data_IF_888527316154
#
_entry.id   IF_888527316154
#
_cell.length_a   1.000
_cell.length_b   1.000
_cell.length_c   1.000
_cell.angle_alpha   90.00
_cell.angle_beta   90.00
_cell.angle_gamma   90.00
#
_symmetry.space_group_name_H-M   'P 1'
#
loop_
_entity.id
_entity.type
_entity.pdbx_description
1 polymer ?
#
# COMPACT_ATOMS: atom_id res chain seq x y z
N UNK A 1 -1.19 6.73 106.29
CA UNK A 1 -0.67 6.54 104.88
C UNK A 1 -1.49 6.49 103.88
N UNK A 2 -2.02 7.40 103.29
CA UNK A 2 -2.72 7.32 102.24
C UNK A 2 -2.27 6.40 100.97
N UNK A 3 -3.17 5.33 100.60
CA UNK A 3 -3.54 4.73 99.19
C UNK A 3 -4.23 5.32 98.34
N UNK A 4 -3.16 6.08 97.22
CA UNK A 4 -3.67 6.52 96.09
C UNK A 4 -3.93 5.51 94.84
N UNK A 5 -5.36 5.34 94.52
CA UNK A 5 -5.59 4.66 93.53
C UNK A 5 -6.05 5.41 92.28
N UNK A 6 -5.00 4.85 90.82
CA UNK A 6 -5.23 5.31 89.94
C UNK A 6 -5.90 4.40 88.59
N UNK A 7 -7.04 5.41 88.39
CA UNK A 7 -7.98 4.42 87.09
C UNK A 7 -7.25 4.07 85.90
N UNK A 8 -7.38 3.03 85.64
CA UNK A 8 -6.66 2.95 84.07
C UNK A 8 -7.70 2.81 83.16
N UNK A 9 -7.30 3.79 82.42
CA UNK A 9 -8.18 4.06 81.11
C UNK A 9 -7.57 3.59 80.15
N UNK A 10 -8.82 2.69 79.68
CA UNK A 10 -8.84 1.14 78.88
C UNK A 10 -9.07 2.32 77.40
N UNK A 11 -8.53 2.43 76.58
CA UNK A 11 -8.61 2.97 75.61
C UNK A 11 -9.02 1.62 74.25
N UNK A 12 -10.34 1.51 74.05
CA UNK A 12 -10.90 0.99 72.68
C UNK A 12 -10.31 1.14 71.77
N UNK A 13 -9.73 0.55 71.04
CA UNK A 13 -8.89 0.94 69.42
C UNK A 13 -10.47 0.40 68.46
N UNK A 14 -11.38 0.75 68.44
CA UNK A 14 -12.22 0.84 67.12
C UNK A 14 -11.30 0.46 65.74
N UNK A 15 -11.04 -0.58 64.96
CA UNK A 15 -10.82 -0.60 63.79
C UNK A 15 -12.03 0.46 62.91
N UNK A 16 -11.01 1.48 62.27
CA UNK A 16 -11.54 2.18 61.20
C UNK A 16 -11.37 0.81 59.78
N UNK A 17 -12.53 0.53 59.47
CA UNK A 17 -12.86 -0.63 58.29
C UNK A 17 -12.97 0.89 57.27
N UNK A 18 -12.27 0.93 56.75
CA UNK A 18 -11.85 1.92 55.70
C UNK A 18 -12.66 1.18 54.09
N UNK A 19 -14.11 1.59 54.07
CA UNK A 19 -14.43 0.95 53.16
C UNK A 19 -13.88 1.81 51.60
N UNK A 20 -13.03 1.16 51.03
CA UNK A 20 -12.59 1.55 49.78
C UNK A 20 -14.07 1.76 48.89
N UNK A 21 -14.08 2.98 48.73
CA UNK A 21 -15.24 2.85 47.65
C UNK A 21 -14.48 2.75 46.13
N UNK A 22 -15.18 1.74 45.52
CA UNK A 22 -14.71 1.23 44.15
C UNK A 22 -15.56 2.46 43.90
N UNK A 23 -14.57 3.14 42.96
CA UNK A 23 -14.98 4.07 42.05
C UNK A 23 -15.74 3.40 40.66
N UNK A 24 -17.10 3.50 40.73
CA UNK A 24 -17.46 2.98 39.53
C UNK A 24 -17.32 3.72 38.13
N UNK A 25 -16.47 2.65 37.79
CA UNK A 25 -15.68 3.52 36.29
C UNK A 25 -16.77 4.15 35.17
N UNK A 26 -16.68 5.40 34.65
CA UNK A 26 -17.27 6.26 33.49
C UNK A 26 -17.42 5.56 32.63
N UNK A 27 -18.49 6.07 31.85
CA UNK A 27 -18.46 5.46 30.27
C UNK A 27 -17.15 5.89 29.25
N UNK A 28 -16.59 6.72 29.61
CA UNK A 28 -15.46 7.02 29.25
C UNK A 28 -14.26 5.85 29.72
N UNK A 29 -14.34 5.76 30.95
CA UNK A 29 -12.96 4.94 31.34
C UNK A 29 -13.09 3.57 31.05
N UNK A 30 -14.40 3.06 31.16
CA UNK A 30 -14.67 2.04 30.45
C UNK A 30 -14.06 1.81 28.82
N UNK A 31 -14.72 2.71 28.20
CA UNK A 31 -13.85 2.49 26.77
C UNK A 31 -12.83 2.87 26.41
N UNK A 32 -11.98 3.89 27.30
CA UNK A 32 -10.28 3.88 27.28
C UNK A 32 -10.21 2.18 27.68
N UNK A 33 -10.54 1.72 28.30
CA UNK A 33 -10.22 0.10 28.57
C UNK A 33 -10.52 -0.83 27.78
N UNK A 34 -11.43 -0.60 27.46
CA UNK A 34 -12.32 -1.80 26.19
C UNK A 34 -10.85 -1.51 24.95
N UNK A 35 -10.70 -0.28 24.41
CA UNK A 35 -9.99 -0.21 23.20
C UNK A 35 -8.51 -0.26 23.98
N UNK A 36 -8.14 0.00 24.67
CA UNK A 36 -6.67 -0.53 25.71
C UNK A 36 -6.96 -2.60 25.32
N UNK A 37 -7.70 -3.05 26.13
CA UNK A 37 -8.10 -4.72 26.02
C UNK A 37 -7.78 -4.86 24.23
N UNK A 38 -8.82 -4.06 23.51
CA UNK A 38 -8.42 -4.55 21.69
C UNK A 38 -7.69 -4.64 21.55
N UNK A 39 -7.05 -3.40 21.34
CA UNK A 39 -5.27 -2.98 20.63
C UNK A 39 -4.30 -3.46 21.64
N UNK A 40 -3.95 -3.61 22.52
CA UNK A 40 -3.25 -4.40 23.13
C UNK A 40 -2.75 -5.67 23.27
N UNK A 41 -3.83 -6.24 23.79
CA UNK A 41 -4.24 -7.57 23.92
C UNK A 41 -4.98 -8.41 22.87
N UNK A 42 -5.73 -7.72 22.38
CA UNK A 42 -6.72 -8.36 21.14
C UNK A 42 -7.58 -9.38 21.35
N UNK A 43 -7.99 -9.23 22.90
CA UNK A 43 -9.37 -9.57 23.64
C UNK A 43 -10.29 -9.01 23.20
N UNK A 44 -11.07 -9.38 21.79
CA UNK A 44 -12.65 -8.50 21.76
C UNK A 44 -13.16 -9.04 22.08
N UNK A 45 -13.45 -10.32 22.53
CA UNK A 45 -14.78 -10.31 23.74
C UNK A 45 -14.81 -9.69 24.57
N UNK A 46 -13.77 -9.40 25.25
CA UNK A 46 -13.75 -8.17 26.78
C UNK A 46 -14.08 -7.01 26.45
N UNK A 47 -13.42 -6.67 25.15
CA UNK A 47 -13.44 -5.40 24.94
C UNK A 47 -14.86 -4.79 24.46
N UNK A 48 -15.59 -5.75 24.04
CA UNK A 48 -16.97 -5.54 23.57
C UNK A 48 -18.02 -6.20 25.25
N UNK A 49 -17.80 -6.84 25.88
CA UNK A 49 -18.62 -6.75 27.26
C UNK A 49 -18.27 -4.70 28.01
N UNK A 50 -16.73 -4.44 27.89
CA UNK A 50 -16.62 -3.17 28.35
C UNK A 50 -17.23 -2.11 27.41
N UNK A 51 -17.24 -1.87 25.95
CA UNK A 51 -17.90 -1.26 25.38
C UNK A 51 -19.49 -1.11 25.76
N UNK A 52 -20.05 -2.47 25.66
CA UNK A 52 -21.20 -2.27 26.12
C UNK A 52 -21.81 -2.08 27.32
N UNK A 53 -20.78 -2.34 28.63
CA UNK A 53 -21.35 -1.41 30.02
C UNK A 53 -21.22 0.12 29.75
N UNK A 54 -20.38 0.39 28.53
CA UNK A 54 -20.52 1.89 28.40
C UNK A 54 -21.35 2.26 28.18
N UNK A 55 -22.12 1.97 26.95
CA UNK A 55 -23.18 2.20 26.27
C UNK A 55 -24.82 2.04 27.31
N UNK A 56 -24.31 1.04 28.05
CA UNK A 56 -25.29 0.83 29.52
C UNK A 56 -25.51 2.32 30.51
N UNK A 57 -24.32 3.06 30.51
CA UNK A 57 -24.11 4.10 31.09
C UNK A 57 -24.64 5.45 29.68
N UNK A 58 -24.06 5.29 28.67
CA UNK A 58 -24.07 6.51 27.79
C UNK A 58 -24.67 6.29 26.37
N UNK A 59 -26.11 5.26 26.07
CA UNK A 59 -26.64 5.09 25.20
C UNK A 59 -26.52 5.66 23.86
N UNK A 60 -26.47 6.97 23.76
CA UNK A 60 -26.34 7.94 22.13
C UNK A 60 -25.11 8.26 22.34
N UNK A 61 -23.81 7.63 22.78
CA UNK A 61 -22.36 7.82 22.83
C UNK A 61 -21.95 6.95 21.49
N UNK A 62 -21.87 7.87 20.09
CA UNK A 62 -21.54 7.36 19.01
C UNK A 62 -20.72 6.57 18.86
N UNK A 63 -19.28 6.93 19.46
CA UNK A 63 -17.71 6.44 19.35
C UNK A 63 -17.58 5.05 19.90
N UNK A 64 -18.49 4.77 21.09
CA UNK A 64 -18.48 3.62 21.71
C UNK A 64 -19.48 2.92 20.56
N UNK A 65 -20.32 3.13 20.14
CA UNK A 65 -21.56 2.57 19.48
C UNK A 65 -20.59 2.00 17.96
N UNK A 66 -19.85 2.93 17.37
CA UNK A 66 -19.13 3.11 15.99
C UNK A 66 -17.69 1.32 16.52
N UNK A 67 -17.34 2.10 17.64
CA UNK A 67 -16.17 1.14 18.19
C UNK A 67 -16.51 -0.21 18.45
N UNK A 68 -17.96 -0.50 19.01
CA UNK A 68 -18.25 -2.14 19.23
C UNK A 68 -18.96 -2.53 18.08
N UNK A 69 -19.23 -1.85 16.66
CA UNK A 69 -19.75 -2.01 15.50
C UNK A 69 -18.24 -2.76 15.24
N UNK A 70 -16.97 -1.99 14.95
CA UNK A 70 -15.86 -2.22 14.80
C UNK A 70 -15.02 -3.84 15.29
N UNK A 71 -16.02 -3.63 16.35
CA UNK A 71 -15.16 -5.13 17.39
C UNK A 71 -15.84 -6.16 17.18
N UNK A 72 -17.31 -5.99 16.86
CA UNK A 72 -17.87 -7.08 15.98
C UNK A 72 -17.59 -7.61 14.63
N UNK A 73 -17.26 -6.93 13.69
CA UNK A 73 -16.28 -6.57 12.49
C UNK A 73 -15.12 -7.65 12.76
N UNK A 74 -14.16 -7.38 13.96
CA UNK A 74 -13.13 -7.99 13.49
C UNK A 74 -12.83 -9.40 14.53
N UNK A 75 -14.58 -9.90 15.31
CA UNK A 75 -14.68 -10.80 15.31
C UNK A 75 -15.54 -11.54 14.64
N UNK A 76 -15.74 -11.56 13.62
CA UNK A 76 -16.79 -12.31 12.29
C UNK A 76 -18.24 -12.35 13.03
N UNK A 77 -18.42 -11.28 13.94
CA UNK A 77 -20.32 -11.30 14.05
C UNK A 77 -20.89 -10.34 13.24
N UNK A 78 -20.53 -10.74 11.85
CA UNK A 78 -21.18 -9.50 10.94
C UNK A 78 -22.80 -9.14 11.31
N UNK A 79 -23.73 -9.67 11.32
CA UNK A 79 -24.93 -9.53 12.09
C UNK A 79 -25.17 -8.49 13.08
N UNK A 80 -24.66 -9.16 14.15
CA UNK A 80 -24.22 -7.94 14.90
C UNK A 80 -23.12 -6.44 14.96
N UNK A 81 -22.19 -6.79 13.69
CA UNK A 81 -22.24 -5.14 13.62
C UNK A 81 -23.26 -4.82 12.13
N UNK A 82 -23.61 -5.09 11.59
CA UNK A 82 -24.69 -4.60 10.69
C UNK A 82 -25.66 -3.94 11.55
N UNK A 83 -26.56 -5.13 12.32
CA UNK A 83 -27.39 -4.35 13.37
C UNK A 83 -26.72 -2.81 13.64
N UNK A 84 -25.65 -2.67 14.65
CA UNK A 84 -25.40 -1.52 15.08
C UNK A 84 -24.96 -0.03 14.47
N UNK A 85 -24.58 -0.80 12.86
CA UNK A 85 -24.37 0.22 11.64
C UNK A 85 -25.37 0.63 11.38
N UNK A 86 -26.40 -0.28 10.96
CA UNK A 86 -27.64 0.25 10.44
C UNK A 86 -28.30 1.06 11.68
N UNK A 87 -28.28 0.76 12.89
CA UNK A 87 -29.03 2.02 14.33
C UNK A 87 -28.19 3.59 13.72
N UNK A 88 -27.07 3.12 13.49
CA UNK A 88 -26.61 4.64 13.30
C UNK A 88 -26.38 5.44 12.33
N UNK A 89 -26.91 4.36 10.68
CA UNK A 89 -27.33 4.86 9.74
C UNK A 89 -28.28 5.74 9.77
N UNK A 90 -29.83 5.14 10.68
CA UNK A 90 -30.87 5.64 10.90
C UNK A 90 -30.96 6.82 11.85
N UNK A 91 -30.26 6.81 12.35
CA UNK A 91 -29.86 8.45 13.38
C UNK A 91 -29.15 9.24 12.72
N UNK A 92 -29.02 9.21 10.86
CA UNK A 92 -27.90 10.13 10.63
C UNK A 92 -26.56 10.75 10.98
N UNK A 93 -26.20 10.16 11.43
CA UNK A 93 -24.72 10.26 12.13
C UNK A 93 -24.16 10.64 10.89
N UNK A 94 -23.10 11.94 10.98
CA UNK A 94 -22.28 12.42 9.69
C UNK A 94 -20.81 12.20 10.61
N UNK A 95 -21.03 11.57 11.30
CA UNK A 95 -19.29 10.73 12.19
C UNK A 95 -18.27 10.18 10.82
N UNK A 96 -17.05 10.54 10.12
CA UNK A 96 -16.19 10.06 9.18
C UNK A 96 -16.03 8.72 9.64
N UNK A 97 -16.02 8.63 10.82
CA UNK A 97 -14.96 7.27 11.49
C UNK A 97 -16.31 6.00 11.25
N UNK A 98 -17.67 6.33 11.55
CA UNK A 98 -18.70 5.24 11.26
C UNK A 98 -18.97 5.05 9.18
N UNK A 99 -18.69 5.86 8.85
CA UNK A 99 -18.92 5.35 6.93
C UNK A 99 -17.52 4.77 6.76
N UNK A 100 -16.13 4.91 7.53
CA UNK A 100 -15.17 4.31 7.18
C UNK A 100 -15.35 2.72 8.00
N UNK A 101 -15.88 2.58 8.95
CA UNK A 101 -16.28 1.55 9.78
C UNK A 101 -17.30 0.89 8.62
N UNK A 102 -18.50 1.11 8.25
CA UNK A 102 -19.40 0.43 7.97
C UNK A 102 -19.09 -0.07 6.41
N UNK A 103 -18.49 0.68 5.65
CA UNK A 103 -18.09 0.46 4.23
C UNK A 103 -16.81 -0.60 4.42
N UNK A 104 -16.12 -0.53 5.72
CA UNK A 104 -14.98 -1.29 6.03
C UNK A 104 -15.81 -2.62 5.72
N UNK A 105 -16.92 -3.12 6.97
CA UNK A 105 -17.23 -4.15 7.14
C UNK A 105 -17.68 -4.90 5.76
N UNK A 106 -18.80 -4.02 5.09
CA UNK A 106 -19.42 -4.37 3.82
C UNK A 106 -18.86 -4.59 2.26
N UNK A 107 -17.51 -4.01 2.56
CA UNK A 107 -16.24 -4.59 1.59
C UNK A 107 -15.33 -6.17 2.35
N UNK A 108 -15.54 -6.39 3.58
CA UNK A 108 -14.80 -7.40 3.57
C UNK A 108 -15.70 -8.50 3.53
N UNK A 109 -16.82 -8.25 3.51
CA UNK A 109 -18.04 -9.31 2.98
C UNK A 109 -18.60 -9.53 1.66
N UNK A 110 -17.75 -9.03 0.97
CA UNK A 110 -18.02 -9.08 -0.34
C UNK A 110 -19.41 -8.16 -1.28
N UNK A 111 -19.63 -7.62 -0.19
CA UNK A 111 -20.91 -6.53 -0.50
C UNK A 111 -20.12 -5.32 -0.74
N UNK A 112 -19.98 -4.99 -1.97
CA UNK A 112 -19.07 -4.28 -2.64
C UNK A 112 -19.82 -2.88 -3.17
N UNK A 113 -21.12 -3.05 -3.68
CA UNK A 113 -21.79 -1.66 -3.69
C UNK A 113 -22.48 -0.91 -2.91
N UNK A 114 -22.86 -1.75 -2.04
CA UNK A 114 -22.78 -1.14 -0.48
C UNK A 114 -22.00 -0.34 -0.07
N UNK A 115 -20.88 -0.96 -0.09
CA UNK A 115 -19.56 -0.53 0.59
C UNK A 115 -19.35 0.90 -0.31
N UNK A 116 -19.50 1.04 -1.33
CA UNK A 116 -19.46 2.31 -2.21
C UNK A 116 -20.26 3.08 -1.83
N UNK A 117 -21.52 2.82 -1.86
CA UNK A 117 -23.03 3.90 -1.44
C UNK A 117 -22.20 4.32 -0.26
N UNK A 118 -22.17 3.95 0.49
CA UNK A 118 -21.92 4.31 2.14
C UNK A 118 -20.07 5.12 1.93
N UNK A 119 -19.37 4.60 1.06
CA UNK A 119 -18.11 5.71 1.34
C UNK A 119 -18.84 6.94 0.03
N UNK A 120 -19.55 6.43 -0.89
CA UNK A 120 -20.17 7.63 -1.31
C UNK A 120 -21.07 9.12 -0.37
N UNK A 121 -21.53 8.37 0.48
CA UNK A 121 -22.32 9.18 1.49
C UNK A 121 -21.62 9.96 2.29
N UNK A 122 -20.60 9.02 2.31
CA UNK A 122 -19.34 9.29 3.70
C UNK A 122 -18.75 10.48 3.11
N UNK A 123 -18.15 10.51 2.07
CA UNK A 123 -17.22 11.38 0.95
C UNK A 123 -18.54 12.71 0.70
N UNK A 124 -19.95 12.95 0.85
CA UNK A 124 -20.56 13.72 -0.03
C UNK A 124 -20.71 14.55 1.57
N UNK A 125 -19.93 14.39 2.91
CA UNK A 125 -20.14 15.23 3.85
C UNK A 125 -18.97 15.29 4.11
N UNK A 126 -17.91 14.47 3.92
CA UNK A 126 -16.37 14.88 4.26
C UNK A 126 -15.56 14.54 3.32
N UNK A 127 -15.42 15.31 1.59
CA UNK A 127 -14.86 15.05 0.51
C UNK A 127 -13.37 15.30 0.60
N UNK A 128 -12.78 15.54 1.89
CA UNK A 128 -11.52 15.80 1.96
C UNK A 128 -10.66 14.51 3.02
N UNK A 129 -11.94 13.58 3.09
CA UNK A 129 -11.49 12.79 4.12
C UNK A 129 -10.32 11.46 3.18
N UNK A 130 -8.91 11.68 3.87
CA UNK A 130 -7.84 10.29 3.08
C UNK A 130 -8.61 9.16 3.30
N UNK A 131 -8.85 8.63 4.16
CA UNK A 131 -9.37 7.80 4.77
C UNK A 131 -10.39 6.78 3.47
N UNK A 132 -11.44 7.39 3.72
CA UNK A 132 -12.75 7.33 2.83
C UNK A 132 -11.95 7.41 1.58
N UNK A 133 -11.45 8.03 0.66
CA UNK A 133 -10.83 8.19 -0.56
C UNK A 133 -10.02 7.02 -0.83
N UNK A 134 -9.05 6.41 0.44
CA UNK A 134 -8.19 5.43 -0.05
C UNK A 134 -9.27 4.13 -0.18
N UNK A 135 -10.41 4.00 1.15
CA UNK A 135 -10.94 2.70 1.06
C UNK A 135 -11.81 2.90 -0.51
N UNK A 136 -12.50 4.08 -1.07
CA UNK A 136 -13.00 4.22 -2.06
C UNK A 136 -11.80 3.13 -3.81
N UNK A 137 -10.70 3.75 -3.45
CA UNK A 137 -9.84 3.26 -4.50
C UNK A 137 -9.68 1.93 -3.93
N UNK A 138 -9.61 1.27 -2.95
CA UNK A 138 -9.32 0.14 -2.70
C UNK A 138 -10.52 -1.08 -3.30
N UNK A 139 -11.59 -0.53 -2.78
CA UNK A 139 -12.95 -1.03 -3.03
C UNK A 139 -13.01 -1.43 -4.60
N UNK A 140 -12.50 -0.16 -5.25
CA UNK A 140 -13.03 0.13 -6.81
C UNK A 140 -11.72 -0.82 -7.40
N UNK A 141 -10.96 -0.63 -7.19
CA UNK A 141 -9.77 -1.42 -7.62
C UNK A 141 -9.94 -2.77 -7.61
N UNK A 142 -10.56 -3.28 -6.30
CA UNK A 142 -10.74 -4.61 -6.16
C UNK A 142 -12.00 -5.12 -6.84
N UNK A 143 -12.44 -4.93 -7.62
CA UNK A 143 -13.65 -4.87 -8.08
C UNK A 143 -13.58 -4.08 -9.75
N UNK A 144 -12.43 -4.21 -10.35
CA UNK A 144 -12.19 -3.64 -12.06
C UNK A 144 -12.33 -2.35 -12.53
N UNK A 145 -13.07 -1.48 -10.73
CA UNK A 145 -13.72 -0.52 -11.58
C UNK A 145 -12.30 1.13 -11.88
N UNK A 146 -11.28 0.61 -12.19
CA UNK A 146 -9.96 1.19 -12.64
C UNK A 146 -10.05 2.56 -12.47
N UNK A 147 -11.32 3.25 -12.99
CA UNK A 147 -11.45 4.46 -13.44
C UNK A 147 -11.79 5.12 -12.12
N UNK A 148 -13.05 4.58 -11.62
CA UNK A 148 -13.13 5.27 -10.28
C UNK A 148 -12.17 4.95 -8.99
N UNK A 149 -11.43 4.01 -9.00
CA UNK A 149 -9.66 4.08 -8.45
C UNK A 149 -9.20 5.17 -8.67
N UNK A 150 -8.86 4.77 -9.72
CA UNK A 150 -7.59 5.97 -10.41
C UNK A 150 -8.37 7.79 -9.75
N UNK A 151 -9.44 8.34 -10.09
CA UNK A 151 -10.31 9.38 -9.56
C UNK A 151 -10.22 9.55 -8.35
N UNK A 152 -10.54 8.70 -7.16
CA UNK A 152 -10.28 8.27 -5.83
C UNK A 152 -9.07 8.46 -5.16
N UNK A 153 -8.17 7.92 -5.99
CA UNK A 153 -6.78 7.62 -5.60
C UNK A 153 -6.13 9.06 -5.81
N UNK A 154 -6.07 9.90 -7.26
CA UNK A 154 -5.61 11.27 -7.50
C UNK A 154 -5.94 12.29 -6.50
N UNK A 155 -7.11 12.00 -6.11
CA UNK A 155 -7.99 13.14 -5.15
C UNK A 155 -7.23 12.78 -3.56
N UNK A 156 -7.02 11.37 -3.53
CA UNK A 156 -6.40 11.56 -2.12
C UNK A 156 -5.07 11.83 -2.36
N UNK A 157 -4.14 11.85 -3.14
CA UNK A 157 -2.47 12.51 -3.70
C UNK A 157 -2.74 14.06 -3.48
N UNK A 158 -3.80 14.69 -4.23
CA UNK A 158 -3.99 15.73 -4.43
C UNK A 158 -3.87 16.71 -2.67
N UNK A 159 -4.49 15.89 -1.69
CA UNK A 159 -4.68 16.46 -0.48
C UNK A 159 -3.16 16.31 0.01
N UNK A 160 -2.71 15.09 0.12
CA UNK A 160 -1.36 14.55 1.00
C UNK A 160 -0.87 13.55 -0.45
N UNK A 161 -0.04 14.27 -0.77
CA UNK A 161 1.38 13.70 -1.63
C UNK A 161 2.22 12.57 -1.20
N UNK A 162 1.92 12.39 0.02
CA UNK A 162 2.98 11.69 0.90
C UNK A 162 2.59 10.37 1.32
N UNK A 163 1.18 10.38 1.11
CA UNK A 163 0.33 9.06 1.54
C UNK A 163 0.91 7.64 0.48
N UNK A 164 1.66 6.59 1.21
CA UNK A 164 2.37 5.56 1.03
C UNK A 164 1.75 4.85 0.02
N UNK A 165 0.73 4.42 0.69
CA UNK A 165 -0.76 3.46 0.57
C UNK A 165 -1.50 3.63 -0.83
N UNK A 166 -1.57 5.08 -0.99
CA UNK A 166 -2.34 5.64 -2.18
C UNK A 166 -1.38 5.76 -3.24
N UNK A 167 0.31 5.84 -3.15
CA UNK A 167 1.04 5.88 -4.33
C UNK A 167 0.99 3.82 -5.09
N UNK A 168 1.69 3.64 -3.76
CA UNK A 168 1.33 2.06 -4.07
C UNK A 168 -0.25 1.57 -5.02
N UNK A 169 -1.21 2.15 -4.81
CA UNK A 169 -2.18 1.68 -5.04
C UNK A 169 -2.43 2.14 -6.25
N UNK A 170 -1.79 3.70 -6.96
CA UNK A 170 -1.92 4.52 -7.92
C UNK A 170 -0.87 3.74 -9.24
N UNK A 171 0.68 2.85 -8.78
CA UNK A 171 1.11 2.53 -9.75
C UNK A 171 0.36 1.20 -10.52
N UNK A 172 -0.52 0.69 -9.54
CA UNK A 172 -1.01 -0.43 -9.45
C UNK A 172 -2.21 -0.78 -10.77
N UNK A 173 -2.95 1.09 -10.24
CA UNK A 173 -4.04 1.15 -11.00
C UNK A 173 -3.22 1.71 -12.93
N UNK A 174 -2.09 2.33 -12.76
CA UNK A 174 -1.72 3.13 -13.92
C UNK A 174 -1.96 2.16 -14.89
N UNK A 175 -1.66 0.77 -14.64
CA UNK A 175 -1.06 -0.57 -15.44
C UNK A 175 -2.68 -0.77 -16.17
N UNK A 176 -3.92 -0.04 -15.77
CA UNK A 176 -5.28 -0.45 -16.17
C UNK A 176 -5.59 0.60 -17.05
N UNK A 177 -5.69 1.91 -16.33
CA UNK A 177 -6.43 3.11 -16.69
C UNK A 177 -5.67 3.71 -17.95
N UNK A 178 -4.13 3.85 -18.24
CA UNK A 178 -3.42 4.28 -18.94
C UNK A 178 -3.25 3.61 -20.76
N UNK A 179 -4.18 3.76 -21.56
CA UNK A 179 -4.58 3.38 -22.85
C UNK A 179 -3.36 2.87 -23.52
N UNK A 180 -3.26 4.05 -23.41
CA UNK A 180 -1.86 5.15 -24.60
C UNK A 180 -1.15 5.93 -23.80
N UNK A 181 0.25 5.55 -23.88
CA UNK A 181 1.37 6.07 -23.71
C UNK A 181 2.59 6.21 -24.56
N UNK A 182 3.15 7.44 -25.12
CA UNK A 182 4.41 7.73 -26.06
C UNK A 182 5.06 8.31 -24.66
N UNK A 183 6.28 7.42 -24.79
CA UNK A 183 7.86 7.58 -24.19
C UNK A 183 8.81 8.00 -24.99
N UNK A 184 9.62 9.72 -24.49
CA UNK A 184 11.27 9.34 -25.03
C UNK A 184 12.09 9.56 -23.74
N UNK A 185 12.84 8.70 -24.38
CA UNK A 185 14.36 8.55 -23.40
C UNK A 185 15.80 9.14 -24.09
N UNK A 186 16.30 10.27 -23.40
CA UNK A 186 17.87 10.22 -23.64
C UNK A 186 18.65 9.92 -22.80
N UNK A 187 19.32 9.11 -22.88
CA UNK A 187 20.52 9.11 -22.24
C UNK A 187 22.49 9.21 -22.60
N UNK A 188 22.70 9.93 -22.01
CA UNK A 188 24.42 10.20 -21.85
C UNK A 188 25.39 9.71 -21.20
N UNK A 189 25.77 9.10 -21.21
CA UNK A 189 27.12 8.24 -21.09
C UNK A 189 28.49 9.25 -21.03
N UNK A 190 28.90 9.40 -20.34
CA UNK A 190 30.55 10.22 -20.25
C UNK A 190 31.53 9.14 -19.62
N UNK A 191 32.52 8.99 -20.27
CA UNK A 191 33.75 8.16 -19.83
C UNK A 191 34.82 9.07 -19.93
N UNK A 192 35.38 9.32 -18.57
CA UNK A 192 36.74 9.63 -18.42
C UNK A 192 38.25 9.33 -19.05
N UNK A 193 38.15 8.11 -19.40
CA UNK A 193 39.97 7.46 -19.54
C UNK A 193 39.46 6.00 -20.55
N UNK A 194 38.02 5.59 -20.45
CA UNK A 194 37.80 4.37 -21.08
C UNK A 194 37.54 4.35 -23.00
N UNK A 195 37.09 5.07 -22.87
CA UNK A 195 37.14 5.43 -24.32
C UNK A 195 36.86 6.92 -25.09
N UNK A 196 37.06 7.07 -25.99
CA UNK A 196 37.34 8.30 -26.51
C UNK A 196 35.91 9.28 -27.25
N UNK A 197 34.67 8.31 -27.13
CA UNK A 197 33.77 9.09 -27.54
C UNK A 197 32.45 8.83 -26.53
N UNK A 198 31.84 9.85 -26.05
CA UNK A 198 30.80 9.73 -24.97
C UNK A 198 29.57 8.60 -26.09
N UNK A 199 29.12 8.07 -25.28
CA UNK A 199 27.89 7.70 -26.12
C UNK A 199 26.09 8.14 -25.66
N UNK A 200 25.20 8.26 -26.86
CA UNK A 200 24.25 9.21 -26.78
C UNK A 200 23.11 8.04 -27.23
N UNK A 201 21.97 7.80 -26.20
CA UNK A 201 21.14 6.91 -26.75
C UNK A 201 19.80 7.41 -26.58
N UNK A 202 19.14 7.22 -27.52
CA UNK A 202 17.86 7.98 -27.75
C UNK A 202 16.59 7.05 -28.13
N UNK A 203 15.73 6.55 -27.10
CA UNK A 203 14.54 5.50 -26.95
C UNK A 203 13.11 6.59 -27.56
N UNK A 204 12.84 5.73 -28.21
CA UNK A 204 11.08 6.40 -28.44
C UNK A 204 10.08 4.71 -28.32
N UNK A 205 9.67 5.37 -27.53
CA UNK A 205 8.20 4.01 -26.97
C UNK A 205 6.96 4.49 -27.12
N UNK A 206 5.91 3.46 -27.57
CA UNK A 206 4.34 3.51 -27.63
C UNK A 206 3.96 2.25 -26.50
N UNK A 207 3.37 2.50 -25.20
CA UNK A 207 2.70 1.74 -24.47
C UNK A 207 1.02 1.85 -24.89
N UNK A 208 0.59 0.37 -24.91
CA UNK A 208 -0.64 0.48 -25.16
C UNK A 208 -1.17 -0.60 -23.70
N UNK A 209 -2.44 -0.62 -23.19
CA UNK A 209 -2.99 -1.46 -22.97
C UNK A 209 -3.64 -1.90 -22.63
N UNK A 210 -4.12 -3.15 -22.29
CA UNK A 210 -5.12 -4.54 -23.44
C UNK A 210 -5.81 -5.10 -21.86
N UNK A 211 -6.86 -5.74 -22.24
CA UNK A 211 -7.88 -6.67 -20.91
C UNK A 211 -6.40 -7.01 -20.45
N UNK A 212 -5.81 -7.91 -21.06
CA UNK A 212 -4.59 -9.14 -20.22
C UNK A 212 -3.46 -8.04 -19.98
N UNK A 213 -2.94 -6.79 -19.72
CA UNK A 213 -1.97 -6.13 -19.52
C UNK A 213 -1.47 -5.15 -20.62
N UNK A 214 -0.25 -4.95 -20.54
CA UNK A 214 0.36 -3.56 -21.46
C UNK A 214 1.57 -4.62 -22.50
N UNK A 215 1.44 -3.54 -23.06
CA UNK A 215 2.51 -3.77 -24.77
C UNK A 215 2.99 -2.41 -24.98
N UNK A 216 4.34 -3.20 -24.90
CA UNK A 216 5.34 -1.48 -25.54
C UNK A 216 6.33 -1.78 -26.58
N UNK A 217 6.19 -1.19 -27.68
CA UNK A 217 7.04 -1.32 -28.57
C UNK A 217 8.04 -0.16 -28.04
N UNK A 218 9.03 -0.39 -28.32
CA UNK A 218 9.75 0.56 -28.01
C UNK A 218 11.41 0.38 -29.74
N UNK A 219 11.77 2.02 -30.20
CA UNK A 219 12.85 1.90 -30.97
C UNK A 219 13.88 2.55 -30.22
N UNK A 220 15.17 1.98 -30.36
CA UNK A 220 16.10 2.54 -29.78
C UNK A 220 16.83 3.07 -30.56
N UNK A 221 17.78 4.41 -30.87
CA UNK A 221 19.26 4.73 -31.30
C UNK A 221 20.04 4.84 -30.30
N UNK A 222 21.31 4.29 -30.99
CA UNK A 222 22.34 4.48 -30.29
C UNK A 222 23.77 5.16 -31.01
N UNK A 223 24.29 6.17 -30.42
CA UNK A 223 25.61 6.22 -31.13
C UNK A 223 26.97 5.85 -30.24
N UNK A 224 27.68 4.85 -30.41
CA UNK A 224 28.24 4.32 -29.48
C UNK A 224 29.76 4.12 -30.06
N UNK A 225 30.97 3.82 -29.42
CA UNK A 225 32.17 3.51 -30.46
C UNK A 225 32.09 4.34 -31.73
N UNK A 226 31.71 5.66 -31.94
CA UNK A 226 32.14 6.81 -33.12
C UNK A 226 30.81 5.67 -33.96
N UNK A 227 30.36 4.28 -33.84
CA UNK A 227 29.47 4.15 -34.79
C UNK A 227 27.61 4.28 -34.29
N UNK A 228 26.85 4.07 -35.01
CA UNK A 228 25.58 4.25 -34.90
C UNK A 228 24.60 2.76 -35.39
N UNK A 229 24.01 2.56 -34.47
CA UNK A 229 22.69 1.86 -34.54
C UNK A 229 21.68 1.93 -33.99
N UNK A 230 20.38 0.83 -34.29
CA UNK A 230 19.24 1.02 -34.14
C UNK A 230 18.62 -0.61 -33.57
N UNK A 231 17.64 -0.18 -32.44
CA UNK A 231 17.63 -1.53 -32.13
C UNK A 231 15.81 -1.40 -32.07
N UNK A 232 15.48 -2.77 -32.15
CA UNK A 232 13.81 -2.71 -32.07
C UNK A 232 13.32 -3.46 -30.90
N UNK A 233 12.36 -3.48 -30.24
CA UNK A 233 11.87 -3.86 -29.08
C UNK A 233 10.59 -4.21 -28.88
N UNK A 234 10.01 -5.58 -28.63
CA UNK A 234 8.46 -5.63 -27.96
C UNK A 234 8.65 -5.94 -26.64
N UNK A 235 7.53 -5.45 -25.35
CA UNK A 235 7.38 -5.56 -24.26
C UNK A 235 6.03 -6.44 -24.07
N UNK A 236 5.54 -6.61 -23.14
CA UNK A 236 4.55 -7.41 -22.65
C UNK A 236 4.36 -7.87 -21.30
N UNK A 237 3.56 -7.23 -20.60
CA UNK A 237 3.21 -7.30 -19.08
C UNK A 237 1.48 -7.64 -18.99
N UNK A 238 1.76 -9.31 -19.06
CA UNK A 238 0.97 -10.08 -18.79
C UNK A 238 0.44 -10.43 -17.59
N UNK A 239 -0.69 -10.65 -17.01
CA UNK A 239 -1.34 -10.04 -15.21
C UNK A 239 -1.63 -11.61 -15.32
N UNK A 240 -1.72 -12.42 -14.35
CA UNK A 240 -1.55 -13.42 -13.68
C UNK A 240 -2.77 -13.50 -12.71
N UNK A 241 -2.51 -12.50 -11.91
CA UNK A 241 -3.69 -11.98 -11.00
C UNK A 241 -3.35 -10.57 -10.09
N UNK A 242 -4.39 -10.54 -9.40
CA UNK A 242 -3.89 -9.13 -8.60
C UNK A 242 -3.16 -8.69 -7.92
N UNK A 243 -2.05 -9.38 -7.27
CA UNK A 243 -0.84 -9.56 -7.03
C UNK A 243 0.10 -9.94 -8.20
N UNK A 244 0.33 -10.54 -8.80
CA UNK A 244 1.46 -11.48 -10.25
C UNK A 244 1.33 -10.93 -11.19
N UNK A 245 2.02 -10.38 -12.02
CA UNK A 245 2.17 -10.31 -13.51
C UNK A 245 3.82 -10.88 -13.82
N UNK A 246 3.73 -10.79 -15.44
CA UNK A 246 4.85 -10.91 -16.01
C UNK A 246 5.38 -9.99 -16.54
N UNK A 247 7.01 -10.03 -16.92
CA UNK A 247 7.42 -9.30 -17.97
C UNK A 247 7.79 -10.23 -18.99
N UNK A 248 7.56 -9.94 -20.25
CA UNK A 248 7.87 -10.81 -21.55
C UNK A 248 8.47 -9.94 -22.43
N UNK A 249 10.25 -9.74 -22.66
CA UNK A 249 10.79 -8.81 -24.03
C UNK A 249 11.44 -9.80 -24.97
N UNK A 250 11.06 -9.05 -25.91
CA UNK A 250 12.42 -9.50 -27.15
C UNK A 250 12.53 -7.96 -27.81
N UNK A 251 13.63 -8.15 -28.77
CA UNK A 251 14.44 -7.30 -29.23
C UNK A 251 15.48 -7.94 -30.42
N UNK A 252 15.75 -6.63 -31.39
CA UNK A 252 16.53 -7.21 -32.51
C UNK A 252 17.29 -6.11 -32.94
N UNK A 253 18.15 -6.09 -33.39
CA UNK A 253 19.06 -5.09 -34.32
C UNK A 253 20.40 -6.05 -35.23
N UNK A 254 20.20 -5.35 -36.30
CA UNK A 254 21.21 -5.27 -37.06
C UNK A 254 22.50 -5.01 -36.87
N UNK A 255 23.08 -3.77 -35.94
CA UNK A 255 24.17 -3.82 -35.35
C UNK A 255 25.19 -3.84 -33.69
N UNK A 256 25.66 -5.31 -34.46
CA UNK A 256 25.52 -6.04 -33.50
C UNK A 256 27.16 -5.53 -33.16
N UNK A 257 27.38 -5.38 -31.52
CA UNK A 257 28.62 -4.52 -31.18
C UNK A 257 27.92 -2.77 -30.25
N UNK A 258 26.72 -2.46 -31.25
CA UNK A 258 26.38 -1.16 -30.36
C UNK A 258 25.59 -1.89 -29.74
N UNK A 259 24.79 -2.70 -30.02
CA UNK A 259 23.27 -3.45 -29.59
C UNK A 259 23.40 -5.02 -29.84
N UNK A 260 22.79 -6.03 -28.83
CA UNK A 260 22.77 -6.90 -29.25
C UNK A 260 21.97 -7.79 -30.36
N UNK A 261 22.29 -8.73 -31.15
CA UNK A 261 21.48 -9.37 -32.33
C UNK A 261 20.33 -9.33 -31.69
N UNK A 262 20.39 -10.22 -30.40
CA UNK A 262 18.79 -10.65 -30.20
C UNK A 262 19.27 -10.46 -28.87
N UNK A 263 17.69 -10.13 -28.09
CA UNK A 263 17.42 -9.55 -26.72
C UNK A 263 16.28 -10.29 -26.48
N UNK A 264 16.21 -11.37 -25.15
CA UNK A 264 14.96 -11.79 -24.46
C UNK A 264 15.32 -11.79 -22.85
N UNK A 265 13.89 -11.98 -22.81
CA UNK A 265 13.87 -11.53 -21.12
C UNK A 265 12.17 -11.85 -20.57
N UNK A 266 12.51 -12.65 -19.50
CA UNK A 266 10.77 -13.38 -18.47
C UNK A 266 11.77 -12.86 -17.36
N UNK A 267 10.29 -12.25 -16.31
CA UNK A 267 10.21 -11.87 -14.95
C UNK A 267 8.52 -12.54 -14.50
N UNK A 268 8.69 -12.69 -13.04
CA UNK A 268 7.82 -12.70 -12.46
C UNK A 268 7.79 -11.21 -11.93
N UNK A 269 7.15 -10.71 -11.21
CA UNK A 269 6.58 -9.81 -10.52
C UNK A 269 5.43 -10.12 -9.68
N UNK A 270 5.51 -9.14 -8.55
CA UNK A 270 4.49 -9.55 -7.30
C UNK A 270 4.28 -8.26 -6.38
N UNK A 271 3.30 -7.86 -6.54
CA UNK A 271 2.89 -6.58 -5.76
C UNK A 271 2.56 -7.34 -3.88
N UNK A 272 3.11 -6.87 -3.41
CA UNK A 272 3.15 -7.60 -2.02
C UNK A 272 2.50 -6.63 -0.51
N UNK A 273 2.04 -6.97 0.05
CA UNK A 273 1.94 -6.86 1.32
C UNK A 273 2.52 -5.66 1.72
N UNK A 274 2.13 -4.31 2.47
CA UNK A 274 3.24 -3.67 2.76
C UNK A 274 3.39 -2.38 2.25
N UNK A 275 2.86 -2.45 0.99
CA UNK A 275 3.61 -1.22 -0.41
C UNK A 275 5.02 -1.97 -0.55
N UNK A 276 5.62 -3.63 -0.78
CA UNK A 276 6.73 -4.30 -1.36
C UNK A 276 5.93 -4.63 -2.84
N UNK A 277 7.51 -4.84 -3.40
CA UNK A 277 7.18 -5.13 -4.91
C UNK A 277 8.42 -5.80 -4.70
N UNK A 278 8.22 -7.59 -5.60
CA UNK A 278 9.30 -8.38 -6.01
C UNK A 278 9.54 -8.73 -7.12
N UNK A 279 11.03 -8.50 -7.61
CA UNK A 279 10.84 -9.39 -8.79
C UNK A 279 12.03 -10.85 -8.84
N UNK A 280 11.23 -11.60 -9.55
CA UNK A 280 12.80 -12.78 -10.38
C UNK A 280 12.50 -12.77 -11.62
N UNK A 281 13.49 -13.23 -12.21
CA UNK A 281 13.58 -13.57 -14.16
C UNK A 281 15.09 -13.54 -14.38
N UNK A 282 14.60 -13.81 -15.91
CA UNK A 282 16.15 -13.86 -16.90
C UNK A 282 16.31 -12.54 -18.08
N UNK A 283 17.47 -12.52 -18.04
CA UNK A 283 17.38 -11.47 -19.31
C UNK A 283 18.50 -12.57 -20.75
N UNK A 284 18.08 -12.51 -21.80
CA UNK A 284 19.45 -13.23 -22.65
C UNK A 284 19.95 -11.97 -23.38
N UNK A 285 21.31 -11.56 -24.09
CA UNK A 285 21.48 -11.46 -24.81
C UNK A 285 22.66 -11.89 -25.35
N UNK A 286 21.92 -12.17 -27.03
CA UNK A 286 22.81 -12.36 -28.03
C UNK A 286 23.59 -11.92 -28.88
N UNK A 287 25.20 -11.54 -29.02
CA UNK A 287 26.04 -11.27 -30.06
C UNK A 287 26.79 -11.39 -30.78
N UNK A 288 27.86 -12.51 -30.60
CA UNK A 288 28.33 -13.76 -31.35
C UNK A 288 27.83 -15.07 -30.43
N UNK A 289 27.70 -14.70 -29.23
CA UNK A 289 27.57 -16.05 -28.15
C UNK A 289 25.98 -15.72 -26.98
N UNK A 290 25.70 -16.41 -26.48
CA UNK A 290 24.69 -15.88 -25.29
C UNK A 290 24.89 -16.07 -24.19
N UNK A 291 24.49 -14.79 -23.65
CA UNK A 291 24.88 -14.27 -22.10
C UNK A 291 23.68 -14.21 -21.41
N UNK A 292 23.46 -15.11 -20.66
CA UNK A 292 22.66 -15.23 -19.76
C UNK A 292 22.83 -14.51 -18.78
N UNK A 293 21.47 -13.84 -18.26
CA UNK A 293 21.84 -13.08 -16.31
C UNK A 293 20.46 -13.13 -15.98
N UNK A 294 20.53 -13.39 -14.64
CA UNK A 294 19.74 -14.05 -13.77
C UNK A 294 19.19 -12.75 -13.18
N UNK A 295 17.76 -12.24 -12.68
CA UNK A 295 17.80 -10.71 -12.25
C UNK A 295 17.02 -11.14 -10.60
N UNK A 296 17.12 -10.41 -9.65
CA UNK A 296 16.10 -10.24 -8.66
C UNK A 296 16.02 -8.71 -7.90
N UNK A 297 14.84 -8.62 -7.64
CA UNK A 297 14.81 -7.25 -7.20
C UNK A 297 13.78 -7.20 -5.65
N UNK A 298 13.96 -6.11 -4.82
CA UNK A 298 13.20 -6.07 -3.80
C UNK A 298 12.34 -4.79 -4.48
N UNK A 299 11.21 -3.79 -4.27
CA UNK A 299 11.10 -2.80 -3.94
C UNK A 299 10.04 -2.18 -2.95
N UNK A 300 10.21 -1.10 -2.60
CA UNK A 300 9.36 -0.37 -1.13
C UNK A 300 8.96 1.01 -1.53
N UNK A 301 7.82 1.26 -1.44
CA UNK A 301 7.52 2.62 -0.79
C UNK A 301 7.40 2.91 -0.07
N UNK A 302 7.65 4.07 0.36
CA UNK A 302 7.38 4.69 1.80
C UNK A 302 8.04 6.43 2.00
N UNK A 303 6.28 6.64 2.10
CA UNK A 303 5.96 8.07 2.03
C UNK A 303 6.03 8.67 0.82
N UNK A 304 6.34 9.53 0.16
CA UNK A 304 6.70 10.31 -1.21
C UNK A 304 7.71 9.48 -2.30
N UNK A 305 8.54 8.22 -1.36
CA UNK A 305 9.56 7.12 -2.06
C UNK A 305 9.61 6.09 -2.41
N UNK A 306 9.94 5.52 -3.55
CA UNK A 306 10.19 4.46 -4.02
C UNK A 306 11.61 3.46 -4.24
N UNK A 307 11.93 3.12 -3.30
CA UNK A 307 13.63 2.48 -2.95
C UNK A 307 13.12 1.11 -4.09
N UNK A 308 14.31 0.67 -4.37
CA UNK A 308 14.79 -1.06 -5.25
C UNK A 308 16.14 -1.31 -5.33
N UNK A 309 16.22 -2.25 -4.88
CA UNK A 309 17.43 -3.45 -5.05
C UNK A 309 17.13 -4.15 -5.94
N UNK A 310 18.10 -3.95 -6.72
CA UNK A 310 18.37 -5.13 -7.79
C UNK A 310 19.53 -5.50 -7.75
N UNK A 311 19.70 -7.08 -8.01
CA UNK A 311 20.95 -7.74 -8.78
C UNK A 311 20.87 -8.41 -10.05
N UNK A 312 21.96 -8.73 -10.43
CA UNK A 312 22.25 -9.57 -11.94
C UNK A 312 23.29 -10.56 -11.70
N UNK A 313 22.98 -11.64 -12.11
CA UNK A 313 24.07 -12.55 -12.12
C UNK A 313 24.08 -13.41 -13.54
N UNK A 314 25.49 -12.84 -13.75
CA UNK A 314 25.71 -13.36 -14.82
C UNK A 314 26.66 -14.35 -15.00
N UNK A 315 26.68 -15.72 -15.24
CA UNK A 315 27.40 -16.82 -15.20
C UNK A 315 28.48 -16.65 -16.63
N UNK A 316 29.64 -17.32 -15.97
CA UNK A 316 30.75 -16.88 -17.01
C UNK A 316 31.41 -18.41 -16.82
N UNK A 317 32.29 -18.37 -17.89
CA UNK A 317 33.18 -19.91 -17.83
C UNK A 317 33.74 -20.15 -16.69
N UNK A 318 33.95 -19.75 -15.83
CA UNK A 318 34.90 -19.73 -14.92
C UNK A 318 34.45 -19.21 -13.50
N UNK A 319 33.43 -17.80 -13.44
CA UNK A 319 33.09 -17.45 -12.51
C UNK A 319 31.63 -16.37 -12.50
N UNK A 320 31.35 -16.21 -11.72
CA UNK A 320 29.57 -15.41 -11.77
C UNK A 320 29.99 -14.04 -11.67
N UNK A 321 29.59 -13.12 -12.60
CA UNK A 321 29.58 -11.80 -12.78
C UNK A 321 28.13 -11.36 -12.05
N UNK A 322 28.65 -10.55 -10.86
CA UNK A 322 27.69 -9.65 -10.10
C UNK A 322 27.71 -8.38 -10.13
N UNK A 323 26.21 -7.54 -10.71
CA UNK A 323 26.11 -6.41 -10.47
C UNK A 323 24.97 -6.13 -9.64
N UNK A 324 25.15 -4.98 -8.70
CA UNK A 324 24.11 -4.38 -7.72
C UNK A 324 23.41 -2.99 -8.40
N UNK A 325 22.19 -2.85 -8.23
CA UNK A 325 21.83 -1.51 -8.98
C UNK A 325 20.86 -0.68 -7.52
N UNK A 326 20.66 0.53 -7.00
CA UNK A 326 20.08 0.78 -6.06
C UNK A 326 19.63 1.68 -6.62
N UNK A 327 18.21 1.92 -6.98
CA UNK A 327 17.27 3.38 -7.34
C UNK A 327 16.53 3.52 -6.23
N UNK A 328 16.61 5.24 -6.39
CA UNK A 328 15.68 5.60 -5.41
C UNK A 328 14.71 6.91 -6.48
N UNK A 329 13.79 6.74 -6.27
CA UNK A 329 12.76 8.06 -7.19
C UNK A 329 11.96 8.33 -5.72
N UNK A 330 12.07 9.95 -6.39
CA UNK A 330 11.40 10.42 -4.73
C UNK A 330 10.21 11.36 -6.08
N UNK A 331 8.70 10.87 -5.69
CA UNK A 331 7.65 11.42 -6.27
C UNK A 331 7.38 12.71 -5.77
N UNK A 332 6.87 13.74 -6.82
CA UNK A 332 6.20 15.37 -6.88
C UNK A 332 4.56 14.93 -6.26
N UNK A 333 4.06 14.71 -6.91
CA UNK A 333 2.72 14.51 -7.57
C UNK A 333 2.14 13.57 -7.35
N UNK A 334 1.50 12.81 -9.01
CA UNK A 334 1.23 12.05 -9.25
C UNK A 334 2.09 10.49 -9.37
N UNK A 335 1.88 9.18 -10.05
CA UNK A 335 2.47 8.14 -10.31
C UNK A 335 3.58 8.32 -11.02
N UNK A 336 3.63 9.43 -12.26
CA UNK A 336 4.49 9.45 -13.29
C UNK A 336 5.46 10.54 -12.68
N UNK A 337 5.34 11.71 -11.72
CA UNK A 337 5.92 13.14 -11.77
C UNK A 337 6.89 12.55 -11.01
N UNK A 338 8.15 12.02 -11.28
CA UNK A 338 9.01 12.05 -9.84
C UNK A 338 10.76 12.20 -10.42
N UNK A 339 11.62 12.48 -9.48
CA UNK A 339 13.08 12.45 -9.48
C UNK A 339 13.65 10.98 -9.34
N UNK A 340 14.52 10.54 -10.33
CA UNK A 340 14.92 9.20 -10.36
C UNK A 340 16.54 8.98 -10.28
N UNK A 341 16.88 7.97 -9.10
CA UNK A 341 18.38 8.08 -8.70
C UNK A 341 18.46 6.42 -8.98
N UNK A 342 20.06 6.62 -9.81
CA UNK A 342 20.05 4.64 -9.81
C UNK A 342 21.65 4.63 -9.67
#
# INVERSE_FOLDING_TARGET
MKKVIYPLLSLSLLPLFSIAQETKLTADDLFVKARKVAFDSKDYPQAIQLSKQALLQAPDYTDISIFLGRLYTWSDKIDSARTIFTELDKKNTSDEDFFLAYASLEYWNDQTDKAIAITDKGLSLHPQSQDLLLLKGKISYGNDHYEAAEKAIHSLLAINPKNTEARALAKSIEEYTAKNAIGLTYNFVYFDKQFDHNWHIVGLSYKRATPIGSVIFRTNYANKFAENGVQFEMEAYPRLSKIFYLYVGAGYSNNVGIFAKYRTGVSLYANLPNSFEGEIGYRQLYFSDNIWMYTASVGKYYQNFWFNLRTYLTPGEKNISQSYTGTVRYYTKGANDYFGFS
#
